data_IF_040973748030
#
_entry.id   IF_040973748030
#
_cell.length_a   1.000
_cell.length_b   1.000
_cell.length_c   1.000
_cell.angle_alpha   90.00
_cell.angle_beta   90.00
_cell.angle_gamma   90.00
#
_symmetry.space_group_name_H-M   'P 1'
#
loop_
_entity.id
_entity.type
_entity.pdbx_description
1 polymer ?
#
# COMPACT_ATOMS: atom_id res chain seq x y z
N UNK A 1 26.48 28.80 -38.16
CA UNK A 1 26.36 27.36 -38.35
C UNK A 1 27.30 26.62 -38.25
N UNK A 2 27.64 25.81 -37.03
CA UNK A 2 28.28 24.40 -37.05
C UNK A 2 27.27 23.34 -36.89
N UNK A 3 27.13 22.12 -37.72
CA UNK A 3 26.18 21.24 -38.02
C UNK A 3 27.49 19.71 -37.56
N UNK A 4 26.96 18.70 -37.34
CA UNK A 4 27.05 17.21 -37.37
C UNK A 4 28.63 17.02 -36.32
N UNK A 5 28.88 16.30 -35.37
CA UNK A 5 28.06 14.25 -35.99
C UNK A 5 28.17 13.68 -34.74
N UNK A 6 27.00 13.06 -34.29
CA UNK A 6 27.24 11.63 -33.15
C UNK A 6 27.92 10.70 -34.18
N UNK A 7 28.49 9.98 -33.41
CA UNK A 7 29.20 8.55 -33.11
C UNK A 7 28.44 7.58 -32.03
N UNK A 8 27.66 6.90 -32.33
CA UNK A 8 27.24 5.76 -31.53
C UNK A 8 28.38 4.64 -31.13
N UNK A 9 27.99 4.22 -30.63
CA UNK A 9 28.73 2.88 -30.27
C UNK A 9 27.77 2.16 -29.58
N UNK A 10 27.01 0.92 -30.44
CA UNK A 10 26.05 -0.06 -30.20
C UNK A 10 27.26 -1.26 -29.34
N UNK A 11 27.38 -1.45 -28.41
CA UNK A 11 27.98 -2.89 -27.90
C UNK A 11 26.78 -3.50 -27.26
N UNK A 12 27.09 -4.70 -28.59
CA UNK A 12 26.29 -6.06 -28.84
C UNK A 12 26.67 -7.17 -27.83
N UNK A 13 25.89 -7.40 -26.55
CA UNK A 13 26.40 -8.03 -25.55
C UNK A 13 25.34 -9.20 -26.12
N UNK A 14 25.66 -10.65 -27.16
CA UNK A 14 24.85 -11.70 -26.66
C UNK A 14 25.13 -12.75 -25.50
N UNK A 15 24.19 -12.70 -24.62
CA UNK A 15 24.40 -13.55 -23.25
C UNK A 15 23.69 -14.80 -23.29
N UNK A 16 24.24 -15.65 -24.26
CA UNK A 16 23.90 -17.14 -24.26
C UNK A 16 23.38 -17.65 -22.66
N UNK A 17 22.50 -17.97 -22.45
CA UNK A 17 22.18 -18.94 -21.16
C UNK A 17 21.51 -19.78 -21.38
N UNK A 18 21.68 -21.29 -21.38
CA UNK A 18 21.31 -22.67 -21.44
C UNK A 18 21.40 -23.60 -20.39
N UNK A 19 20.26 -23.66 -20.11
CA UNK A 19 20.27 -24.97 -18.64
C UNK A 19 18.86 -25.29 -17.94
N UNK A 20 18.43 -26.06 -18.62
CA UNK A 20 17.35 -27.53 -18.17
C UNK A 20 16.52 -27.39 -17.45
N UNK A 21 15.59 -28.68 -18.23
CA UNK A 21 14.50 -29.05 -17.85
C UNK A 21 14.63 -30.29 -17.04
N UNK A 22 14.11 -31.11 -15.99
CA UNK A 22 13.97 -31.93 -15.49
C UNK A 22 12.83 -31.92 -14.63
N UNK A 23 12.80 -32.47 -13.51
CA UNK A 23 11.52 -34.13 -14.23
C UNK A 23 10.06 -33.92 -13.30
N UNK A 24 8.94 -34.91 -13.76
CA UNK A 24 8.07 -35.56 -13.02
C UNK A 24 8.50 -36.15 -12.27
N UNK A 25 7.68 -35.90 -10.64
CA UNK A 25 7.14 -37.07 -9.98
C UNK A 25 6.52 -36.79 -8.41
N UNK A 26 4.89 -37.28 -8.72
CA UNK A 26 4.32 -38.49 -8.07
C UNK A 26 3.69 -38.17 -6.97
N UNK A 27 2.11 -37.86 -7.20
CA UNK A 27 1.58 -39.28 -5.89
C UNK A 27 0.06 -38.81 -6.45
N UNK A 28 -0.16 -40.14 -6.52
CA UNK A 28 -1.13 -41.25 -6.64
C UNK A 28 -2.89 -40.28 -6.09
N UNK A 29 -3.55 -40.67 -6.71
CA UNK A 29 -5.00 -40.22 -6.00
C UNK A 29 -5.35 -41.63 -5.25
N UNK A 30 -6.17 -41.42 -4.31
CA UNK A 30 -7.75 -42.43 -4.53
C UNK A 30 -8.86 -41.22 -4.48
N UNK A 31 -9.86 -41.46 -6.00
CA UNK A 31 -11.29 -40.92 -5.80
C UNK A 31 -12.28 -41.66 -4.52
N UNK A 32 -13.14 -40.98 -4.66
CA UNK A 32 -14.43 -41.22 -4.07
C UNK A 32 -15.40 -39.86 -4.42
N UNK A 33 -16.08 -40.67 -5.53
CA UNK A 33 -17.61 -39.80 -5.72
C UNK A 33 -18.31 -39.77 -4.79
N UNK A 34 -19.16 -39.02 -4.37
CA UNK A 34 -20.63 -39.01 -4.13
C UNK A 34 -21.62 -37.74 -4.86
N UNK A 35 -22.70 -38.18 -6.15
CA UNK A 35 -23.45 -37.21 -6.92
C UNK A 35 -24.82 -37.40 -6.56
N UNK A 36 -25.56 -36.85 -5.93
CA UNK A 36 -27.07 -36.16 -5.87
C UNK A 36 -27.41 -35.25 -4.76
N UNK A 37 -27.99 -34.52 -5.18
CA UNK A 37 -29.22 -33.84 -6.24
C UNK A 37 -30.08 -32.63 -5.54
N UNK A 38 -29.95 -32.48 -6.64
CA UNK A 38 -31.20 -30.75 -6.56
C UNK A 38 -32.76 -30.93 -6.18
N UNK A 39 -33.20 -30.28 -5.00
CA UNK A 39 -34.49 -30.25 -4.75
C UNK A 39 -34.53 -29.13 -3.87
N UNK A 40 -35.82 -28.14 -4.58
CA UNK A 40 -36.18 -27.04 -3.94
C UNK A 40 -37.00 -27.01 -2.55
N UNK A 41 -36.62 -26.31 -1.48
CA UNK A 41 -38.13 -25.91 -0.99
C UNK A 41 -37.82 -24.65 -0.23
N UNK A 42 -39.16 -23.93 -0.35
CA UNK A 42 -38.99 -22.28 0.53
C UNK A 42 -39.25 -22.36 1.57
N UNK A 43 -38.36 -21.32 2.32
CA UNK A 43 -39.21 -20.16 3.58
C UNK A 43 -38.72 -21.19 5.00
N UNK A 44 -38.45 -20.04 6.10
CA UNK A 44 -38.82 -19.58 7.24
C UNK A 44 -37.66 -18.87 7.77
N UNK A 45 -38.27 -17.36 8.18
CA UNK A 45 -37.17 -16.61 9.33
C UNK A 45 -37.28 -17.43 10.57
N UNK A 46 -35.67 -17.46 11.13
CA UNK A 46 -35.64 -17.14 12.43
C UNK A 46 -33.85 -16.85 12.92
N UNK A 47 -33.69 -15.89 13.54
CA UNK A 47 -33.15 -15.54 14.44
C UNK A 47 -31.92 -16.52 15.60
N UNK A 48 -30.90 -16.87 15.43
CA UNK A 48 -30.46 -17.52 16.62
C UNK A 48 -29.17 -17.09 16.64
N UNK A 49 -28.81 -16.21 18.00
CA UNK A 49 -27.50 -15.79 18.38
C UNK A 49 -26.77 -16.92 18.73
N UNK A 50 -25.02 -16.86 18.28
CA UNK A 50 -24.22 -17.42 19.03
C UNK A 50 -22.78 -16.33 19.69
N UNK A 51 -23.01 -16.70 21.24
CA UNK A 51 -22.10 -16.01 21.72
C UNK A 51 -21.01 -17.25 22.07
N UNK A 52 -19.62 -16.65 21.65
CA UNK A 52 -18.74 -17.17 22.72
C UNK A 52 -17.48 -16.01 21.70
N UNK A 53 -17.58 -15.01 22.93
CA UNK A 53 -16.52 -13.67 23.25
C UNK A 53 -15.42 -15.23 24.08
N UNK A 54 -14.18 -14.29 24.15
CA UNK A 54 -13.15 -14.26 25.44
C UNK A 54 -13.18 -12.09 25.27
N UNK A 55 -13.09 -12.14 25.95
CA UNK A 55 -13.31 -11.08 27.06
C UNK A 55 -12.12 -10.38 27.11
N UNK A 56 -11.43 -9.75 26.70
CA UNK A 56 -10.43 -8.64 27.78
C UNK A 56 -10.79 -7.20 26.71
N UNK A 57 -10.72 -6.55 27.78
CA UNK A 57 -10.46 -4.57 28.19
C UNK A 57 -10.49 -4.05 27.34
N UNK A 58 -11.60 -3.03 27.82
CA UNK A 58 -12.22 -1.84 27.62
C UNK A 58 -11.21 -0.78 27.74
N UNK A 59 -11.46 0.33 27.01
CA UNK A 59 -11.31 1.77 26.68
C UNK A 59 -9.62 1.80 26.07
N UNK A 60 -9.49 2.81 24.92
CA UNK A 60 -9.21 3.98 24.92
C UNK A 60 -10.35 4.49 23.90
N UNK A 61 -11.05 5.51 24.20
CA UNK A 61 -11.65 6.33 23.16
C UNK A 61 -10.94 7.38 22.88
N UNK A 62 -10.36 6.80 21.54
CA UNK A 62 -9.84 7.80 21.05
C UNK A 62 -10.66 8.66 20.27
N UNK A 63 -11.37 9.86 20.77
CA UNK A 63 -11.53 10.85 20.13
C UNK A 63 -11.71 11.07 18.81
N UNK A 64 -12.72 11.17 18.32
CA UNK A 64 -12.29 11.62 16.41
C UNK A 64 -12.03 12.42 16.43
N UNK A 65 -10.66 12.54 16.10
CA UNK A 65 -10.28 13.86 15.27
C UNK A 65 -10.28 14.52 14.17
N UNK A 66 -10.85 15.48 13.94
CA UNK A 66 -11.33 15.99 12.47
C UNK A 66 -10.74 15.92 11.44
N UNK A 67 -9.47 14.69 11.35
CA UNK A 67 -8.92 14.63 10.81
C UNK A 67 -8.91 13.06 9.79
N UNK A 68 -9.44 12.07 10.15
CA UNK A 68 -9.61 11.13 9.67
C UNK A 68 -8.52 9.29 9.91
N UNK A 69 -9.25 8.69 9.62
CA UNK A 69 -8.41 7.47 10.91
C UNK A 69 -7.69 6.86 9.96
N UNK A 70 -6.61 5.98 10.87
CA UNK A 70 -5.18 5.39 10.50
C UNK A 70 -4.93 3.85 10.88
N UNK A 71 -6.60 3.57 11.24
CA UNK A 71 -6.04 1.77 11.90
C UNK A 71 -5.70 0.73 10.82
N UNK A 72 -6.25 0.84 9.21
CA UNK A 72 -5.30 0.29 8.21
C UNK A 72 -4.83 1.26 7.51
N UNK A 73 -3.51 0.43 6.70
CA UNK A 73 -3.07 0.92 5.68
C UNK A 73 -3.99 1.74 4.54
N UNK A 74 -5.18 1.18 4.10
CA UNK A 74 -5.99 1.95 3.38
C UNK A 74 -6.93 2.94 3.71
N UNK A 75 -6.99 3.03 5.35
CA UNK A 75 -7.78 4.23 5.95
C UNK A 75 -6.21 5.14 5.73
N UNK A 76 -5.09 4.96 6.37
CA UNK A 76 -3.81 5.87 6.29
C UNK A 76 -3.86 6.33 4.99
N UNK A 77 -3.79 5.19 3.67
CA UNK A 77 -3.46 5.97 2.32
C UNK A 77 -4.63 7.20 2.16
N UNK A 78 -6.34 6.79 2.29
CA UNK A 78 -7.23 7.55 2.27
C UNK A 78 -7.07 8.85 2.41
N UNK A 79 -6.41 8.90 3.94
CA UNK A 79 -6.54 9.87 4.78
C UNK A 79 -5.24 10.85 4.49
N UNK A 80 -3.97 10.35 3.80
CA UNK A 80 -2.80 10.85 3.44
C UNK A 80 -2.96 11.50 2.33
N UNK A 81 -4.07 11.11 1.41
CA UNK A 81 -4.84 11.21 -0.03
C UNK A 81 -5.53 12.50 0.06
N UNK A 82 -6.46 12.70 1.12
CA UNK A 82 -6.97 13.78 1.34
C UNK A 82 -6.62 15.47 1.95
N UNK A 83 -5.49 14.50 2.71
CA UNK A 83 -5.12 15.87 3.32
C UNK A 83 -3.76 16.49 1.97
N UNK A 84 -3.69 15.70 1.24
CA UNK A 84 -2.52 15.70 -0.05
C UNK A 84 -3.15 17.23 -1.02
N UNK A 85 -4.78 16.53 -1.24
CA UNK A 85 -5.88 17.60 -2.14
C UNK A 85 -5.90 19.01 -0.98
N UNK A 86 -6.05 18.59 0.18
CA UNK A 86 -6.69 19.94 0.96
C UNK A 86 -5.36 20.59 1.41
N UNK A 87 -4.12 19.99 0.83
CA UNK A 87 -2.71 20.97 1.13
C UNK A 87 -2.48 20.94 3.19
N UNK A 88 -2.89 20.17 3.35
CA UNK A 88 -3.03 20.24 5.17
C UNK A 88 -1.49 19.43 5.39
N UNK A 89 -0.93 20.39 6.05
CA UNK A 89 0.73 20.09 6.29
C UNK A 89 0.40 19.28 7.14
N UNK A 90 -0.28 19.68 8.56
CA UNK A 90 -0.51 19.16 9.84
C UNK A 90 -0.99 17.54 9.56
N UNK A 91 -1.87 17.71 8.57
CA UNK A 91 -2.58 16.08 8.38
C UNK A 91 -1.18 14.97 7.43
N UNK A 92 -0.78 15.76 6.55
CA UNK A 92 0.87 15.09 5.93
C UNK A 92 1.36 14.35 7.15
N UNK A 93 1.88 15.52 7.85
CA UNK A 93 2.83 15.24 9.10
C UNK A 93 2.27 13.89 10.08
N UNK A 94 0.77 13.76 10.05
CA UNK A 94 0.33 13.02 10.95
C UNK A 94 0.61 11.50 10.07
N UNK A 95 0.44 11.54 8.82
CA UNK A 95 0.04 9.72 7.81
C UNK A 95 1.23 9.59 7.79
N UNK A 96 2.39 10.35 7.63
CA UNK A 96 3.84 10.11 7.61
C UNK A 96 4.52 9.36 8.77
N UNK A 97 5.37 8.35 7.98
CA UNK A 97 6.32 7.77 9.16
C UNK A 97 7.31 9.28 9.71
N UNK A 98 8.08 8.29 11.43
CA UNK A 98 9.06 9.42 11.73
C UNK A 98 10.14 9.09 10.41
N UNK A 99 10.69 8.21 9.76
CA UNK A 99 11.43 7.70 9.47
C UNK A 99 11.49 8.73 8.15
N UNK A 100 10.06 8.38 7.56
CA UNK A 100 9.79 9.63 6.04
C UNK A 100 9.93 10.62 6.53
N UNK A 101 9.37 11.47 7.89
CA UNK A 101 9.25 13.12 7.89
C UNK A 101 10.83 13.10 7.81
N UNK A 102 11.81 12.28 8.31
CA UNK A 102 13.49 12.70 8.86
C UNK A 102 13.71 12.22 7.55
N UNK A 103 13.76 11.65 6.27
CA UNK A 103 14.47 11.90 5.30
C UNK A 103 13.92 12.78 4.79
N UNK A 104 12.26 13.03 4.32
CA UNK A 104 12.18 14.36 4.02
C UNK A 104 12.92 15.79 4.94
N UNK A 105 13.11 16.37 5.68
CA UNK A 105 13.68 17.13 6.66
C UNK A 105 15.38 17.00 6.23
N UNK A 106 15.79 15.61 5.90
CA UNK A 106 17.45 15.70 5.23
C UNK A 106 17.06 16.29 3.55
N UNK A 107 16.67 15.20 2.69
CA UNK A 107 16.56 16.12 1.51
C UNK A 107 16.16 17.49 1.54
N UNK A 108 15.32 18.02 2.46
CA UNK A 108 14.93 19.85 2.79
C UNK A 108 16.58 20.10 2.58
N UNK A 109 17.07 19.94 3.84
CA UNK A 109 18.22 20.61 4.04
C UNK A 109 19.59 20.70 3.00
N UNK A 110 19.50 19.71 2.21
CA UNK A 110 20.43 19.57 0.96
C UNK A 110 19.62 20.69 -0.04
N UNK A 111 18.51 21.06 -0.03
CA UNK A 111 17.72 22.00 -1.17
C UNK A 111 17.49 23.35 -0.73
N UNK A 112 17.88 23.53 0.85
CA UNK A 112 17.95 24.53 1.83
C UNK A 112 16.37 24.83 1.52
N UNK A 113 15.57 23.83 2.08
CA UNK A 113 13.80 24.07 2.41
C UNK A 113 14.06 23.16 3.36
N UNK A 114 12.94 23.99 4.00
CA UNK A 114 12.08 23.55 5.54
C UNK A 114 11.33 22.10 5.50
N UNK A 115 11.17 21.24 6.09
CA UNK A 115 9.93 20.19 6.04
C UNK A 115 8.64 20.25 5.53
N UNK A 116 8.59 21.68 5.62
CA UNK A 116 7.18 22.14 5.09
C UNK A 116 6.46 22.17 3.80
N UNK A 117 8.00 22.96 3.43
CA UNK A 117 8.30 23.14 2.05
C UNK A 117 8.39 22.28 1.14
N UNK A 118 8.99 20.88 1.70
CA UNK A 118 8.64 19.68 0.92
C UNK A 118 7.63 18.87 1.50
N UNK A 119 6.70 19.03 1.93
CA UNK A 119 5.53 18.35 1.83
C UNK A 119 4.12 18.97 1.49
N UNK A 120 4.62 20.37 1.01
CA UNK A 120 3.75 21.44 0.28
C UNK A 120 4.38 20.70 -0.91
N UNK A 121 5.37 20.87 -1.17
CA UNK A 121 6.19 20.30 -2.64
C UNK A 121 5.55 18.78 -2.76
N UNK A 122 5.04 17.82 -1.86
CA UNK A 122 4.68 16.58 -1.99
C UNK A 122 3.34 16.52 -1.96
N UNK A 123 2.39 17.38 -1.71
CA UNK A 123 0.75 17.74 -1.82
C UNK A 123 0.56 18.68 -3.27
N UNK A 124 1.51 19.14 -4.14
CA UNK A 124 1.57 19.77 -5.01
C UNK A 124 2.11 18.54 -6.46
N UNK A 125 3.02 17.80 -5.70
CA UNK A 125 2.58 16.89 -6.79
C UNK A 125 1.38 16.13 -7.42
N UNK A 126 1.28 15.29 -8.90
CA UNK A 126 0.05 15.19 -9.40
C UNK A 126 -0.62 13.84 -8.48
N UNK A 127 -1.80 13.90 -8.41
CA UNK A 127 -2.40 12.45 -7.68
C UNK A 127 -3.43 11.97 -8.82
N UNK A 128 -3.85 10.52 -8.54
CA UNK A 128 -4.85 10.51 -9.19
C UNK A 128 -6.20 10.49 -8.59
N UNK A 129 -7.05 11.02 -9.47
CA UNK A 129 -8.60 11.23 -9.50
C UNK A 129 -9.37 10.99 -8.27
N UNK A 130 -8.66 9.51 -8.11
CA UNK A 130 -9.70 8.45 -6.76
C UNK A 130 -8.52 8.25 -5.88
N UNK A 131 -8.98 7.71 -4.80
CA UNK A 131 -8.35 7.09 -4.03
C UNK A 131 -8.06 5.65 -3.98
N UNK A 132 -7.98 5.01 -5.14
CA UNK A 132 -8.48 3.64 -5.21
C UNK A 132 -7.24 2.83 -4.59
N UNK A 133 -7.69 1.90 -3.87
CA UNK A 133 -7.10 0.83 -3.23
C UNK A 133 -7.14 -0.60 -3.50
N UNK A 134 -6.09 -1.60 -3.24
CA UNK A 134 -6.15 -2.99 -3.35
C UNK A 134 -5.00 -3.58 -3.01
N UNK A 135 -5.14 -5.04 -2.94
CA UNK A 135 -4.33 -5.74 -2.40
C UNK A 135 -3.82 -5.28 -0.90
N UNK A 136 -3.97 -5.53 0.19
CA UNK A 136 -3.74 -4.58 1.56
C UNK A 136 -2.85 -6.20 2.05
N UNK A 137 -1.49 -5.90 2.12
CA UNK A 137 -0.97 -7.04 2.99
C UNK A 137 -0.12 -6.43 3.98
N UNK A 138 -0.73 -7.58 5.33
CA UNK A 138 -0.23 -7.07 6.54
C UNK A 138 0.76 -7.86 7.41
N UNK A 139 2.00 -7.86 7.37
CA UNK A 139 2.87 -8.77 8.18
C UNK A 139 3.41 -8.22 9.55
N UNK A 140 2.76 -8.36 10.48
CA UNK A 140 3.13 -7.83 11.82
C UNK A 140 3.04 -6.69 11.84
N UNK A 141 4.55 -5.48 11.85
CA UNK A 141 4.35 -3.52 12.20
C UNK A 141 4.61 -3.09 10.64
N UNK A 142 4.19 -4.21 9.66
CA UNK A 142 4.79 -3.78 8.52
C UNK A 142 3.82 -4.07 7.27
N UNK A 143 3.06 -3.01 6.39
CA UNK A 143 2.31 -3.59 5.32
C UNK A 143 2.65 -3.19 4.22
N UNK A 144 1.90 -3.44 2.95
CA UNK A 144 2.12 -3.08 1.72
C UNK A 144 0.39 -3.03 0.81
N UNK A 145 0.47 -1.81 0.47
CA UNK A 145 -0.72 -1.25 -0.46
C UNK A 145 -0.47 -0.93 -1.76
N UNK A 146 -1.74 -1.50 -2.92
CA UNK A 146 -1.03 -1.29 -4.25
C UNK A 146 -2.28 -0.31 -4.14
N UNK A 147 -2.06 0.92 -4.70
CA UNK A 147 -2.93 2.18 -4.98
C UNK A 147 -2.66 2.57 -6.59
N UNK A 148 -3.78 2.85 -7.23
CA UNK A 148 -4.11 3.82 -8.48
C UNK A 148 -3.52 4.93 -8.55
N UNK A 149 -2.08 5.28 -9.59
CA UNK A 149 -1.61 6.34 -8.97
C UNK A 149 -2.25 7.41 -10.65
N UNK A 150 -1.51 8.66 -10.62
CA UNK A 150 -1.92 9.28 -11.59
C UNK A 150 -1.96 9.17 -13.00
N UNK A 151 -1.50 7.86 -13.31
CA UNK A 151 -1.19 7.81 -14.77
C UNK A 151 -1.95 5.85 -15.10
N UNK A 152 -3.20 5.74 -14.06
CA UNK A 152 -3.29 4.94 -14.14
C UNK A 152 -2.96 3.27 -14.29
N UNK A 153 -2.13 3.66 -13.15
CA UNK A 153 -1.45 2.44 -13.07
C UNK A 153 -1.06 1.70 -11.25
N UNK A 154 -1.44 0.69 -11.43
CA UNK A 154 -1.47 0.03 -9.89
C UNK A 154 0.33 -0.04 -9.11
N UNK A 155 0.68 0.49 -8.48
CA UNK A 155 1.65 0.78 -7.39
C UNK A 155 1.52 0.36 -6.02
N UNK A 156 2.84 -0.67 -5.54
CA UNK A 156 2.86 -0.30 -4.54
C UNK A 156 3.17 0.46 -3.27
N UNK A 157 2.29 1.20 -2.30
CA UNK A 157 3.01 1.80 -1.30
C UNK A 157 3.51 1.04 0.29
N UNK A 158 4.26 1.34 0.71
CA UNK A 158 4.95 0.48 2.15
C UNK A 158 4.08 1.37 3.28
N UNK A 159 3.72 0.60 4.14
CA UNK A 159 3.25 1.40 5.68
C UNK A 159 4.34 0.46 6.88
N UNK A 160 4.36 1.29 7.92
CA UNK A 160 4.55 0.83 8.91
C UNK A 160 4.24 1.29 10.51
N UNK A 161 3.89 0.35 11.29
CA UNK A 161 2.88 0.88 12.45
C UNK A 161 3.43 1.74 13.49
N UNK A 162 3.34 2.47 14.06
CA UNK A 162 3.74 3.00 15.02
C UNK A 162 2.77 3.59 16.25
N UNK A 163 2.72 2.71 17.30
CA UNK A 163 1.87 2.52 18.38
C UNK A 163 0.69 1.95 17.91
N UNK A 164 -0.22 2.66 17.77
CA UNK A 164 -1.77 2.43 17.28
C UNK A 164 -2.28 2.32 15.57
N UNK A 165 -1.34 3.44 15.26
CA UNK A 165 -1.73 4.03 14.11
C UNK A 165 -0.62 3.58 12.67
N UNK A 166 -1.42 3.20 11.54
CA UNK A 166 -0.66 2.78 10.51
C UNK A 166 -0.02 4.37 9.70
N UNK A 167 1.60 4.19 9.47
CA UNK A 167 1.93 5.23 8.63
C UNK A 167 2.51 4.99 7.44
N UNK A 168 2.16 6.43 6.41
CA UNK A 168 3.44 5.87 5.17
C UNK A 168 4.40 5.25 5.64
N UNK A 169 5.16 4.82 4.65
CA UNK A 169 6.41 4.70 4.88
C UNK A 169 6.80 4.85 3.38
N UNK A 170 8.50 5.83 3.47
CA UNK A 170 8.50 5.94 1.76
C UNK A 170 10.25 5.25 1.73
N UNK A 171 10.03 5.31 0.14
CA UNK A 171 11.12 4.07 0.11
C UNK A 171 12.32 5.01 -0.28
N UNK A 172 13.26 4.71 0.75
CA UNK A 172 14.49 4.68 0.40
C UNK A 172 15.33 4.51 -0.41
N UNK A 173 16.71 6.18 -0.95
CA UNK A 173 17.22 6.03 -2.24
C UNK A 173 18.16 4.71 -1.90
N UNK A 174 18.21 3.74 -2.45
CA UNK A 174 19.59 2.53 -2.49
C UNK A 174 20.41 3.01 -3.44
#
# INVERSE_FOLDING_TARGET
MKVITNRAAFILAAFAILVWTTACQTNTEPKSGNVNGSATNTTTDQTTTNINQPEVAKTETSAPSDGGSLATPTETYKTGYAARQKKDIAGLKRVLSKEALEFLTEVGKEEQKTLDDQLRALAERPQAPTAETRDEKISGNRASLEYLNERGKWVSMEFVKEGNDWKIDLPKAK
#
